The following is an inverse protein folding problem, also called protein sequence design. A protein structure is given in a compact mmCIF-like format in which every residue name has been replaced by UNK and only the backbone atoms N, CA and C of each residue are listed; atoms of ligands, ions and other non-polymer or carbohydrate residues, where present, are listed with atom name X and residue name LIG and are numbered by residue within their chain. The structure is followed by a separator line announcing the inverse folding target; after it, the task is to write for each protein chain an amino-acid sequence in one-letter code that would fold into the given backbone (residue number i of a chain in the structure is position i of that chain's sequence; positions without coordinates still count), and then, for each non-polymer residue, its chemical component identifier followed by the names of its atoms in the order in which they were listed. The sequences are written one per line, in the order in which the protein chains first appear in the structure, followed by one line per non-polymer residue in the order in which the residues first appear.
data_IF_370927834014
#
_entry.id   IF_370927834014
#
_cell.length_a   1.000
_cell.length_b   1.000
_cell.length_c   1.000
_cell.angle_alpha   90.00
_cell.angle_beta   90.00
_cell.angle_gamma   90.00
#
_symmetry.space_group_name_H-M   'P 1'
#
loop_
_entity.id
_entity.type
_entity.pdbx_description
1 polymer ?
#
# COMPACT_ATOMS: atom_id res chain seq x y z
N UNK A 1 1.34 6.98 -21.20
CA UNK A 1 0.24 6.75 -20.29
C UNK A 1 1.32 6.72 -18.85
N UNK A 2 0.80 7.47 -17.44
CA UNK A 2 1.43 7.42 -16.52
C UNK A 2 0.24 6.45 -15.56
N UNK A 3 0.92 6.48 -14.13
CA UNK A 3 -0.09 5.43 -13.30
C UNK A 3 0.23 6.55 -11.94
N UNK A 4 -0.75 6.65 -11.16
CA UNK A 4 -0.43 7.65 -9.78
C UNK A 4 -1.27 6.51 -8.87
N UNK A 5 -0.40 5.93 -8.13
CA UNK A 5 -0.17 5.02 -6.86
C UNK A 5 -0.30 5.53 -5.91
N UNK A 6 -1.64 5.98 -5.21
CA UNK A 6 -1.51 6.22 -3.68
C UNK A 6 -2.49 5.39 -2.82
N UNK A 7 -1.54 5.76 -1.34
CA UNK A 7 -2.38 5.30 -0.59
C UNK A 7 -3.12 6.16 -0.11
N UNK A 8 -4.45 5.55 0.64
CA UNK A 8 -5.48 6.15 1.05
C UNK A 8 -5.91 7.21 1.90
N UNK A 9 -5.45 6.59 3.35
CA UNK A 9 -5.94 6.82 4.62
C UNK A 9 -4.48 8.16 4.95
N UNK A 10 -4.99 8.92 5.48
CA UNK A 10 -3.62 10.28 5.76
C UNK A 10 -3.01 10.24 4.73
N UNK A 11 -3.33 9.72 3.43
CA UNK A 11 -2.31 9.90 2.14
C UNK A 11 -3.48 10.80 1.36
N UNK A 12 -4.05 10.44 0.97
CA UNK A 12 -5.13 10.88 -0.28
C UNK A 12 -6.61 11.74 0.63
N UNK A 13 -6.77 11.25 1.55
CA UNK A 13 -7.90 11.69 2.79
C UNK A 13 -7.19 12.31 4.07
N UNK A 14 -8.04 13.38 4.70
CA UNK A 14 -7.44 14.07 5.82
C UNK A 14 -7.57 15.45 5.30
N UNK A 15 -7.85 15.89 3.49
CA UNK A 15 -8.14 17.41 3.64
C UNK A 15 -8.83 17.23 2.62
N UNK A 16 -10.28 17.75 2.90
CA UNK A 16 -11.24 17.73 1.60
C UNK A 16 -11.00 18.70 0.51
N UNK A 17 -9.52 19.95 0.72
CA UNK A 17 -9.95 20.99 0.02
C UNK A 17 -8.45 20.30 -1.16
N UNK A 18 -7.45 19.89 -0.45
CA UNK A 18 -6.63 19.03 -1.26
C UNK A 18 -6.94 17.90 -2.02
N UNK A 19 -7.84 17.07 -1.21
CA UNK A 19 -8.86 15.95 -2.28
C UNK A 19 -8.83 16.89 -3.79
N UNK A 20 -9.98 17.66 -3.27
CA UNK A 20 -10.86 18.52 -4.64
C UNK A 20 -9.87 19.11 -5.52
N UNK A 21 -8.67 19.47 -5.17
CA UNK A 21 -7.45 20.23 -6.34
C UNK A 21 -6.91 19.48 -6.81
N UNK A 22 -6.66 18.18 -6.23
CA UNK A 22 -5.76 17.14 -6.93
C UNK A 22 -7.23 16.44 -7.76
N UNK A 23 -8.52 15.99 -7.45
CA UNK A 23 -9.34 15.45 -8.48
C UNK A 23 -9.55 16.47 -9.69
N UNK A 24 -9.22 18.22 -9.46
CA UNK A 24 -9.60 18.85 -10.30
C UNK A 24 -8.52 18.83 -11.70
N UNK A 25 -7.20 18.58 -10.94
CA UNK A 25 -5.92 18.50 -12.16
C UNK A 25 -5.86 17.40 -12.54
N UNK A 26 -6.55 16.13 -11.90
CA UNK A 26 -6.68 14.80 -12.45
C UNK A 26 -7.56 14.79 -13.59
N UNK A 27 -8.80 15.04 -13.39
CA UNK A 27 -10.09 14.63 -14.05
C UNK A 27 -9.61 15.34 -15.95
N UNK A 28 -8.68 16.09 -15.90
CA UNK A 28 -8.34 16.54 -17.37
C UNK A 28 -8.02 15.49 -18.08
N UNK A 29 -6.87 14.44 -17.58
CA UNK A 29 -5.51 13.74 -17.59
C UNK A 29 -6.29 12.49 -18.19
N UNK A 30 -6.46 12.30 -19.66
CA UNK A 30 -6.67 10.56 -19.91
C UNK A 30 -5.67 10.10 -20.40
N UNK A 31 -4.53 10.31 -19.89
CA UNK A 31 -3.31 9.37 -19.75
C UNK A 31 -2.94 9.09 -18.84
N UNK A 32 -3.58 9.48 -17.62
CA UNK A 32 -3.30 8.99 -16.21
C UNK A 32 -3.88 8.26 -15.75
N UNK A 33 -3.81 6.93 -15.62
CA UNK A 33 -4.26 6.00 -14.53
C UNK A 33 -4.22 5.88 -13.30
N UNK A 34 -5.14 5.65 -11.97
CA UNK A 34 -5.45 6.20 -10.88
C UNK A 34 -5.63 4.79 -10.29
N UNK A 35 -4.55 4.08 -9.34
CA UNK A 35 -4.55 3.52 -8.51
C UNK A 35 -4.85 3.71 -6.75
N UNK A 36 -6.19 3.27 -5.99
CA UNK A 36 -6.02 3.43 -4.94
C UNK A 36 -5.08 2.36 -3.95
N UNK A 37 -4.49 2.37 -3.21
CA UNK A 37 -3.53 1.25 -2.58
C UNK A 37 -3.47 1.64 -0.96
N UNK A 38 -3.82 0.50 -0.24
CA UNK A 38 -4.89 0.66 0.87
C UNK A 38 -4.59 -0.89 1.67
N UNK A 39 -4.47 -0.55 3.08
CA UNK A 39 -4.50 -1.63 4.04
C UNK A 39 -5.73 -2.10 4.25
N UNK A 40 -6.60 -1.47 4.13
CA UNK A 40 -8.12 -1.55 3.73
C UNK A 40 -8.24 -2.58 3.12
N UNK A 41 -9.38 -3.73 3.66
CA UNK A 41 -10.20 -4.72 2.50
C UNK A 41 -11.22 -3.94 1.64
N UNK A 42 -11.80 -4.57 1.03
CA UNK A 42 -12.45 -4.06 -0.48
C UNK A 42 -13.93 -3.07 -0.05
N UNK A 43 -14.84 -4.21 1.04
CA UNK A 43 -15.69 -2.97 1.43
C UNK A 43 -15.86 -1.40 2.60
N UNK A 44 -14.30 -2.23 3.16
CA UNK A 44 -13.56 -0.69 3.62
C UNK A 44 -13.30 0.24 3.05
N UNK A 45 -12.69 0.31 1.86
CA UNK A 45 -12.09 1.38 1.19
C UNK A 45 -13.68 1.47 -0.37
N UNK A 46 -14.70 0.80 -0.45
CA UNK A 46 -15.89 1.45 -0.81
C UNK A 46 -16.51 2.05 0.21
N UNK A 47 -16.38 1.98 1.58
CA UNK A 47 -17.41 2.75 2.67
C UNK A 47 -16.34 3.78 2.21
N UNK A 48 -15.06 4.19 2.80
CA UNK A 48 -14.49 5.35 2.39
C UNK A 48 -14.22 6.37 1.37
N UNK A 49 -14.48 5.24 0.24
CA UNK A 49 -14.59 6.22 -0.88
C UNK A 49 -16.04 6.87 -1.13
N UNK A 50 -17.47 6.73 -0.16
CA UNK A 50 -18.48 7.13 -0.39
C UNK A 50 -17.93 8.10 0.88
N UNK A 51 -18.09 7.89 2.10
CA UNK A 51 -18.12 8.68 3.12
C UNK A 51 -17.08 9.93 2.32
N UNK A 52 -15.79 9.83 2.06
CA UNK A 52 -14.94 11.35 1.74
C UNK A 52 -15.37 11.54 -0.14
N UNK A 53 -16.48 10.97 -0.30
CA UNK A 53 -16.76 11.37 -2.15
C UNK A 53 -15.55 11.07 -2.84
N UNK A 54 -15.10 10.12 -2.26
CA UNK A 54 -13.81 10.42 -3.28
C UNK A 54 -14.04 9.72 -4.70
N UNK A 55 -12.98 10.01 -6.13
CA UNK A 55 -13.49 9.80 -6.98
C UNK A 55 -13.46 7.69 -7.56
N UNK A 56 -13.75 7.68 -8.16
CA UNK A 56 -13.27 6.29 -9.17
C UNK A 56 -11.61 5.94 -9.50
N UNK A 57 -11.53 5.16 -8.70
CA UNK A 57 -10.02 5.08 -9.69
C UNK A 57 -9.97 3.82 -10.48
N UNK A 58 -9.27 3.75 -11.28
CA UNK A 58 -8.86 2.64 -12.12
C UNK A 58 -8.78 1.09 -11.45
N UNK A 59 -7.73 0.96 -10.64
CA UNK A 59 -7.48 0.14 -9.96
C UNK A 59 -7.63 0.53 -8.07
N UNK A 60 -8.06 -0.86 -7.59
CA UNK A 60 -8.32 -1.07 -6.05
C UNK A 60 -7.24 -1.98 -5.22
N UNK A 61 -6.13 -1.47 -4.44
CA UNK A 61 -5.17 -2.73 -4.37
C UNK A 61 -5.28 -2.38 -3.12
N UNK A 62 -6.10 -3.85 -2.58
CA UNK A 62 -6.62 -3.78 -1.19
C UNK A 62 -5.58 -4.81 -0.41
N UNK A 63 -5.93 -4.74 1.16
CA UNK A 63 -5.23 -5.51 2.00
C UNK A 63 -4.05 -5.67 2.09
N UNK A 64 -3.48 -4.36 2.24
CA UNK A 64 -1.97 -4.38 1.50
C UNK A 64 -1.30 -4.64 0.57
N UNK A 65 -2.00 -5.01 -0.84
CA UNK A 65 -1.89 -5.37 -1.79
C UNK A 65 -1.94 -6.65 -2.08
N UNK A 66 -2.61 -7.70 -1.37
CA UNK A 66 -2.76 -8.65 -1.89
C UNK A 66 -4.18 -9.18 -2.62
N UNK A 67 -4.77 -7.86 -2.87
CA UNK A 67 -5.65 -8.25 -3.45
C UNK A 67 -6.50 -7.06 -4.15
N UNK A 68 -6.11 -7.49 -6.09
CA UNK A 68 -6.44 -6.15 -6.67
C UNK A 68 -7.47 -6.45 -7.67
N UNK A 69 -8.38 -5.29 -7.44
CA UNK A 69 -9.63 -5.12 -8.46
C UNK A 69 -9.39 -3.81 -9.43
N UNK A 70 -9.78 -4.22 -10.64
CA UNK A 70 -9.72 -3.53 -11.71
C UNK A 70 -11.30 -3.10 -12.24
N UNK A 71 -11.65 -1.57 -11.92
CA UNK A 71 -12.77 -1.05 -12.49
C UNK A 71 -13.18 -1.09 -14.19
N UNK A 72 -14.43 -0.99 -14.39
CA UNK A 72 -14.96 0.08 -13.61
C UNK A 72 -16.26 -0.76 -12.30
N UNK A 73 -15.73 -2.47 -12.97
CA UNK A 73 -16.85 -3.19 -12.03
C UNK A 73 -16.15 -4.17 -10.61
N UNK A 74 -15.28 -3.58 -10.71
CA UNK A 74 -13.77 -3.67 -9.78
C UNK A 74 -13.95 -5.58 -9.16
N UNK A 75 -13.56 -6.42 -10.46
CA UNK A 75 -13.41 -7.23 -10.37
C UNK A 75 -12.10 -7.93 -10.04
N UNK A 76 -11.87 -8.88 -9.24
CA UNK A 76 -10.66 -9.33 -8.39
C UNK A 76 -10.08 -9.75 -9.42
N UNK A 77 -8.49 -9.73 -9.59
CA UNK A 77 -7.27 -10.51 -10.42
C UNK A 77 -7.31 -11.58 -10.16
N UNK A 78 -7.65 -12.65 -10.77
CA UNK A 78 -7.17 -14.11 -10.46
C UNK A 78 -5.91 -14.75 -11.17
N UNK A 79 -5.66 -13.64 -11.51
CA UNK A 79 -4.18 -14.01 -12.07
C UNK A 79 -2.75 -13.74 -11.36
N UNK A 80 -3.61 -12.40 -10.44
CA UNK A 80 -2.63 -12.01 -9.02
C UNK A 80 -2.60 -12.92 -8.06
N UNK A 81 -4.03 -13.06 -7.81
CA UNK A 81 -4.20 -14.20 -6.68
C UNK A 81 -3.52 -15.69 -6.78
N UNK A 82 -3.42 -16.04 -7.71
CA UNK A 82 -2.42 -17.07 -8.08
C UNK A 82 -1.12 -16.92 -8.16
N UNK A 83 -0.97 -15.78 -8.51
CA UNK A 83 0.62 -15.29 -8.53
C UNK A 83 1.44 -15.49 -7.07
N UNK A 84 0.29 -14.76 -6.09
CA UNK A 84 0.76 -14.64 -4.74
C UNK A 84 0.55 -15.75 -3.69
N UNK A 85 -0.19 -16.90 -4.32
CA UNK A 85 -0.78 -17.97 -3.12
C UNK A 85 0.63 -19.21 -3.23
N UNK A 86 1.16 -19.11 -3.85
CA UNK A 86 2.53 -19.95 -3.85
C UNK A 86 2.87 -20.48 -2.60
N UNK A 87 2.58 -21.72 -2.16
CA UNK A 87 3.44 -21.85 -0.60
C UNK A 87 2.86 -20.91 0.51
N UNK A 88 1.89 -20.54 0.38
CA UNK A 88 1.48 -19.76 1.77
C UNK A 88 0.13 -20.32 2.12
N UNK A 89 -0.23 -20.69 3.32
CA UNK A 89 -1.07 -21.45 3.94
C UNK A 89 -1.32 -20.48 5.14
N UNK A 90 -2.67 -19.92 5.02
CA UNK A 90 -3.18 -19.51 6.08
C UNK A 90 -3.05 -19.83 7.49
N UNK A 91 -3.67 -21.35 7.57
CA UNK A 91 -3.60 -21.55 8.89
C UNK A 91 -2.75 -22.22 9.23
N UNK A 92 -1.46 -22.71 8.92
CA UNK A 92 -0.17 -22.97 9.26
C UNK A 92 0.37 -21.54 9.71
N UNK A 93 0.41 -20.37 9.03
CA UNK A 93 0.84 -19.07 9.12
C UNK A 93 0.36 -18.89 10.97
N UNK A 94 -1.35 -19.34 11.15
CA UNK A 94 -1.72 -18.78 12.34
C UNK A 94 -1.70 -19.77 13.28
N UNK A 95 -1.01 -21.01 13.16
CA UNK A 95 -1.05 -22.49 14.34
C UNK A 95 0.51 -21.60 14.45
N UNK A 96 1.77 -21.25 13.85
CA UNK A 96 2.82 -21.01 13.78
C UNK A 96 2.74 -19.42 14.76
N UNK A 97 2.24 -18.75 14.54
CA UNK A 97 1.94 -17.61 15.35
C UNK A 97 1.50 -17.31 16.61
N UNK A 98 0.29 -18.98 17.06
CA UNK A 98 -0.96 -18.76 18.21
C UNK A 98 -0.43 -18.52 19.38
N UNK A 99 1.16 -18.82 19.44
CA UNK A 99 1.34 -18.64 21.04
C UNK A 99 3.17 -17.71 21.28
N UNK A 100 2.87 -16.88 20.80
CA UNK A 100 3.46 -15.75 20.25
C UNK A 100 2.94 -14.72 21.59
N UNK A 101 3.71 -14.24 22.47
CA UNK A 101 3.55 -13.18 23.94
C UNK A 101 3.41 -12.22 23.25
N UNK A 102 2.12 -10.96 23.31
CA UNK A 102 2.22 -9.55 22.83
C UNK A 102 1.46 -9.55 21.49
N UNK A 103 1.51 -10.89 21.03
CA UNK A 103 0.86 -10.76 19.44
C UNK A 103 -1.08 -11.26 19.57
N UNK A 104 -1.73 -10.10 19.22
CA UNK A 104 -2.90 -10.34 19.11
C UNK A 104 -3.62 -9.99 17.70
N UNK A 105 -4.29 -11.51 17.45
CA UNK A 105 -5.10 -11.56 16.27
C UNK A 105 -6.32 -10.63 16.38
N UNK A 106 -6.37 -9.56 15.49
CA UNK A 106 -7.38 -9.10 14.94
C UNK A 106 -8.57 -9.53 14.33
N UNK A 107 -9.64 -9.05 15.00
CA UNK A 107 -10.96 -9.73 14.41
C UNK A 107 -11.12 -10.35 12.80
N UNK A 108 -10.72 -8.93 11.98
CA UNK A 108 -10.70 -9.52 10.68
C UNK A 108 -9.25 -10.52 9.98
N UNK A 109 -9.54 -11.27 9.22
CA UNK A 109 -8.75 -11.88 9.06
C UNK A 109 -8.71 -12.29 7.19
N UNK A 110 -8.24 -11.97 6.57
CA UNK A 110 -8.67 -12.62 4.73
C UNK A 110 -7.75 -13.68 3.97
N UNK A 111 -7.85 -14.03 3.15
CA UNK A 111 -7.28 -15.74 2.65
C UNK A 111 -5.67 -15.31 2.58
N UNK A 112 -4.87 -14.01 2.16
CA UNK A 112 -3.74 -13.86 2.40
C UNK A 112 -3.11 -12.86 2.78
N UNK A 113 -3.81 -12.29 3.99
CA UNK A 113 -3.42 -11.77 5.49
C UNK A 113 -4.06 -11.95 6.49
N UNK A 114 -2.57 -12.10 7.60
CA UNK A 114 -3.31 -12.49 8.44
C UNK A 114 -2.59 -10.99 9.59
N UNK A 115 -3.54 -10.13 9.91
CA UNK A 115 -3.46 -9.11 11.10
C UNK A 115 -3.35 -9.14 12.61
N UNK A 116 -2.40 -8.66 13.17
CA UNK A 116 -2.48 -8.37 14.72
C UNK A 116 -1.74 -7.05 15.20
N UNK A 117 -2.61 -6.94 16.62
CA UNK A 117 -1.38 -5.62 16.97
C UNK A 117 -0.55 -6.58 17.69
N UNK A 118 0.59 -5.52 17.91
CA UNK A 118 1.64 -5.79 18.03
C UNK A 118 1.79 -4.28 19.19
N UNK A 119 1.54 -3.90 20.30
CA UNK A 119 1.67 -2.86 21.01
C UNK A 119 3.22 -2.52 21.88
N UNK A 120 4.10 -3.51 21.73
CA UNK A 120 5.13 -3.56 22.81
C UNK A 120 5.91 -5.10 21.85
N UNK A 121 7.68 -4.28 21.97
CA UNK A 121 9.02 -5.42 22.15
C UNK A 121 9.16 -5.76 20.58
N UNK A 122 8.41 -5.33 19.45
CA UNK A 122 8.30 -5.57 17.96
C UNK A 122 9.56 -5.58 17.63
N UNK A 123 11.26 -5.83 18.17
CA UNK A 123 12.09 -5.55 17.95
C UNK A 123 12.40 -7.09 18.56
N UNK A 124 11.42 -7.87 19.58
CA UNK A 124 11.64 -8.85 19.75
C UNK A 124 10.69 -10.31 18.95
N UNK A 125 9.37 -9.60 18.87
CA UNK A 125 8.84 -10.40 18.20
C UNK A 125 8.51 -10.30 16.65
N UNK A 126 8.62 -9.47 16.00
CA UNK A 126 8.92 -9.48 14.41
C UNK A 126 10.36 -10.51 14.28
N UNK A 127 11.43 -10.71 14.34
CA UNK A 127 12.41 -11.40 14.38
C UNK A 127 12.12 -13.30 14.92
N UNK A 128 10.97 -13.34 16.01
CA UNK A 128 10.60 -14.84 16.23
C UNK A 128 8.95 -14.90 15.55
N UNK A 129 8.57 -14.18 14.89
CA UNK A 129 7.45 -14.25 13.82
C UNK A 129 8.55 -15.13 12.55
N UNK A 130 9.63 -14.08 11.94
CA UNK A 130 10.33 -14.72 10.92
C UNK A 130 11.04 -16.34 11.37
N UNK A 131 11.66 -16.03 12.14
CA UNK A 131 11.87 -17.63 12.42
C UNK A 131 11.22 -18.38 12.32
N UNK A 132 9.82 -18.39 13.17
CA UNK A 132 8.52 -19.47 13.03
C UNK A 132 8.31 -19.88 11.85
N UNK A 133 8.35 -18.91 10.93
CA UNK A 133 7.50 -19.07 9.51
C UNK A 133 8.34 -19.69 8.87
N UNK A 134 9.64 -19.10 8.66
CA UNK A 134 11.18 -19.48 8.17
C UNK A 134 11.22 -21.27 8.47
N UNK A 135 10.95 -21.31 9.68
CA UNK A 135 11.23 -23.03 10.46
C UNK A 135 9.80 -24.11 9.50
N UNK A 136 8.89 -23.52 9.48
CA UNK A 136 8.50 -24.18 8.55
C UNK A 136 8.27 -23.89 6.72
N UNK A 137 8.81 -23.26 6.60
CA UNK A 137 9.16 -22.81 5.28
C UNK A 137 8.26 -22.12 4.57
N UNK A 138 7.46 -21.56 5.15
CA UNK A 138 6.33 -20.78 4.67
C UNK A 138 7.09 -19.10 4.04
N UNK A 139 7.06 -18.92 2.87
CA UNK A 139 7.44 -17.43 2.40
C UNK A 139 6.78 -16.36 3.01
N UNK A 140 7.03 -15.42 3.81
CA UNK A 140 6.12 -14.31 3.84
C UNK A 140 7.15 -13.48 4.11
N UNK A 141 6.39 -11.74 4.30
CA UNK A 141 6.46 -10.85 4.54
C UNK A 141 5.86 -10.23 5.85
N UNK A 142 6.69 -9.34 6.69
CA UNK A 142 6.10 -9.01 7.97
C UNK A 142 5.77 -7.41 8.08
N UNK A 143 4.45 -6.71 7.56
CA UNK A 143 4.25 -5.34 7.91
C UNK A 143 3.92 -4.60 8.71
N UNK A 144 4.53 -3.79 9.36
CA UNK A 144 4.32 -3.60 10.70
C UNK A 144 4.37 -1.66 10.65
N UNK A 145 3.36 -1.63 10.93
CA UNK A 145 3.08 0.41 10.98
C UNK A 145 2.17 0.55 11.71
N UNK A 146 1.81 2.10 12.03
CA UNK A 146 1.40 2.77 13.13
C UNK A 146 1.62 2.50 14.59
N UNK A 147 2.99 1.82 14.54
CA UNK A 147 3.47 1.68 16.07
C UNK A 147 2.64 0.31 16.88
N UNK A 148 1.59 -0.40 16.05
CA UNK A 148 0.53 -0.76 16.84
C UNK A 148 0.06 -2.25 15.40
N UNK A 149 -0.04 -2.36 14.40
CA UNK A 149 -0.84 -2.71 13.47
C UNK A 149 0.29 -4.14 12.51
N UNK A 150 0.26 -4.86 12.70
CA UNK A 150 0.85 -5.93 11.94
C UNK A 150 0.24 -7.14 11.09
N UNK A 151 0.37 -6.83 9.91
CA UNK A 151 0.13 -7.97 8.92
C UNK A 151 1.10 -8.46 8.56
N UNK A 152 0.65 -10.35 8.28
CA UNK A 152 1.46 -10.91 7.39
C UNK A 152 0.69 -11.27 6.37
N UNK A 153 1.65 -11.41 5.24
CA UNK A 153 1.45 -11.34 3.81
C UNK A 153 2.09 -12.71 3.63
N UNK A 154 2.12 -13.28 2.24
CA UNK A 154 2.48 -13.74 1.41
C UNK A 154 3.96 -13.03 0.77
N UNK A 155 5.36 -13.57 0.27
CA UNK A 155 6.18 -12.88 0.14
C UNK A 155 6.80 -12.09 -1.12
N UNK A 156 5.48 -12.72 -1.76
CA UNK A 156 5.37 -12.26 -3.34
C UNK A 156 4.03 -11.13 -3.75
N UNK A 157 3.21 -10.89 -2.16
CA UNK A 157 2.13 -10.26 -2.21
C UNK A 157 2.85 -8.17 -1.65
N UNK A 158 2.09 -7.59 -1.50
CA UNK A 158 2.12 -5.96 -1.11
C UNK A 158 2.67 -5.00 -2.20
N UNK A 159 2.14 -3.97 -1.31
CA UNK A 159 1.65 -2.51 -2.07
C UNK A 159 2.61 -2.60 -3.11
N UNK A 160 4.00 -2.35 -3.22
CA UNK A 160 4.74 -2.56 -4.13
C UNK A 160 4.58 -3.20 -5.29
N UNK A 161 4.92 -4.39 -5.00
CA UNK A 161 4.57 -5.45 -5.80
C UNK A 161 3.37 -5.13 -6.98
N UNK A 162 2.50 -5.11 -5.98
CA UNK A 162 0.77 -4.59 -7.13
C UNK A 162 0.97 -3.81 -7.48
N UNK A 163 1.64 -2.93 -7.00
CA UNK A 163 1.52 -2.03 -8.02
C UNK A 163 2.83 -2.25 -9.43
N UNK A 164 3.86 -3.00 -8.94
CA UNK A 164 4.41 -3.07 -9.85
C UNK A 164 3.84 -4.10 -10.94
N UNK A 165 3.24 -5.12 -10.90
CA UNK A 165 2.11 -5.63 -11.20
C UNK A 165 1.47 -5.23 -12.33
N UNK A 166 0.67 -3.97 -11.83
CA UNK A 166 -0.12 -3.57 -12.51
C UNK A 166 0.33 -2.52 -13.83
N UNK A 167 1.35 -1.58 -13.31
CA UNK A 167 2.19 -1.20 -14.39
C UNK A 167 2.83 -2.09 -15.22
N UNK A 168 2.84 -2.94 -15.31
CA UNK A 168 4.03 -4.07 -15.94
C UNK A 168 2.37 -4.48 -17.03
N UNK A 169 1.70 -5.10 -16.86
CA UNK A 169 0.26 -5.30 -17.21
C UNK A 169 -0.16 -4.20 -18.39
N UNK A 170 0.02 -2.92 -17.75
CA UNK A 170 -0.35 -1.53 -18.96
C UNK A 170 1.12 -0.67 -19.49
N UNK A 171 1.93 -1.79 -19.84
CA UNK A 171 3.06 -1.48 -20.12
C UNK A 171 3.51 -0.36 -19.83
N UNK A 172 3.44 0.27 -18.81
CA UNK A 172 3.95 1.61 -18.21
C UNK A 172 5.44 1.56 -17.47
N UNK A 173 6.29 2.18 -17.61
CA UNK A 173 7.54 2.14 -17.47
C UNK A 173 7.57 2.81 -15.84
N UNK A 174 9.13 2.45 -14.91
CA UNK A 174 9.01 2.87 -13.49
C UNK A 174 8.67 4.24 -13.63
N UNK A 175 9.51 4.76 -14.33
CA UNK A 175 9.92 6.46 -13.88
C UNK A 175 8.71 7.04 -14.53
N UNK A 176 7.52 6.71 -15.08
CA UNK A 176 5.75 6.68 -15.23
C UNK A 176 5.05 6.58 -14.56
N UNK A 177 5.21 6.16 -12.92
CA UNK A 177 4.47 5.66 -11.71
C UNK A 177 4.92 6.49 -10.79
N UNK A 178 4.16 7.58 -10.57
CA UNK A 178 4.18 7.98 -9.08
C UNK A 178 3.75 7.35 -7.61
N UNK A 179 4.37 7.03 -7.00
CA UNK A 179 4.15 6.49 -5.44
C UNK A 179 3.78 7.27 -4.59
N UNK A 180 2.48 7.41 -3.62
CA UNK A 180 2.69 8.01 -2.81
C UNK A 180 2.06 7.71 -1.08
N UNK A 181 2.89 8.00 0.34
CA UNK A 181 2.53 7.32 0.93
C UNK A 181 2.92 8.20 2.39
N UNK A 182 2.20 7.63 3.73
CA UNK A 182 2.22 8.41 4.99
C UNK A 182 2.97 7.15 6.10
N UNK A 183 2.82 6.47 6.16
CA UNK A 183 3.31 5.55 7.12
C UNK A 183 4.01 4.14 6.84
N UNK A 184 4.32 3.14 7.82
CA UNK A 184 5.20 2.11 7.41
C UNK A 184 4.92 0.60 6.55
N UNK A 185 3.62 0.95 6.26
CA UNK A 185 3.53 -0.24 5.22
C UNK A 185 3.11 0.22 3.76
N UNK A 186 3.42 1.83 3.66
CA UNK A 186 4.41 2.43 2.12
C UNK A 186 5.71 2.05 2.37
N UNK A 187 6.52 1.65 2.87
CA UNK A 187 8.00 1.25 2.75
C UNK A 187 8.06 0.83 1.34
N UNK A 188 7.38 -0.45 1.12
CA UNK A 188 7.69 -0.81 -0.39
C UNK A 188 7.31 -0.67 -1.07
N UNK A 189 6.21 0.16 -1.24
CA UNK A 189 5.70 0.86 -2.20
C UNK A 189 6.67 2.52 -2.70
N UNK A 190 7.08 3.05 -1.69
CA UNK A 190 8.03 3.93 -1.89
C UNK A 190 9.47 3.41 -2.46
N UNK A 191 9.91 2.82 -1.90
CA UNK A 191 11.10 1.53 -1.93
C UNK A 191 10.96 1.03 -3.74
N UNK A 192 9.60 0.76 -4.05
CA UNK A 192 10.14 0.16 -5.16
C UNK A 192 9.96 0.64 -6.74
N UNK A 193 10.99 1.57 -6.57
CA UNK A 193 12.04 2.12 -7.73
C UNK A 193 11.12 3.03 -8.87
N UNK A 194 9.96 3.56 -8.23
CA UNK A 194 8.90 4.55 -8.81
C UNK A 194 9.56 6.01 -8.89
N UNK A 195 8.70 7.19 -9.20
CA UNK A 195 9.05 8.47 -8.76
C UNK A 195 8.00 8.19 -7.04
N UNK A 196 8.66 8.46 -6.11
CA UNK A 196 7.83 8.39 -4.23
C UNK A 196 7.90 9.59 -3.81
N UNK A 197 6.64 9.61 -3.30
CA UNK A 197 6.60 11.05 -2.19
C UNK A 197 5.85 10.88 -0.94
N UNK A 198 6.59 11.23 -0.25
CA UNK A 198 5.74 11.04 1.09
C UNK A 198 5.51 12.05 1.57
N UNK A 199 4.43 12.23 2.24
CA UNK A 199 3.82 13.74 2.40
C UNK A 199 3.63 13.66 3.55
N UNK A 200 3.17 15.27 3.86
CA UNK A 200 3.99 15.86 5.02
C UNK A 200 3.55 15.52 6.40
N UNK A 201 2.50 14.79 6.43
CA UNK A 201 1.59 14.70 7.49
C UNK A 201 2.27 13.18 8.30
N UNK A 202 3.50 12.45 7.44
CA UNK A 202 4.02 11.44 7.70
C UNK A 202 4.05 10.63 9.35
N UNK A 203 4.33 9.37 8.98
CA UNK A 203 4.40 9.02 10.92
C UNK A 203 5.67 9.02 11.10
N UNK A 204 6.15 8.41 12.19
CA UNK A 204 7.70 8.58 12.16
C UNK A 204 8.61 7.42 11.87
N UNK A 205 8.28 6.08 11.66
CA UNK A 205 8.51 5.05 10.97
C UNK A 205 9.03 5.72 9.67
N UNK A 206 8.60 6.68 8.69
CA UNK A 206 8.69 6.81 7.63
C UNK A 206 10.18 7.59 7.91
N UNK A 207 11.32 7.75 7.89
CA UNK A 207 12.30 8.48 7.86
C UNK A 207 13.60 7.83 6.71
N UNK A 208 14.38 8.73 6.63
CA UNK A 208 15.69 8.76 5.64
C UNK A 208 16.08 7.76 5.74
N UNK A 209 16.34 6.46 6.57
CA UNK A 209 16.95 5.69 6.74
C UNK A 209 15.82 4.67 6.24
N UNK A 210 15.35 4.26 6.70
CA UNK A 210 13.96 3.46 5.81
C UNK A 210 13.74 3.62 4.43
N UNK A 211 14.02 4.76 3.91
CA UNK A 211 13.81 4.95 2.06
C UNK A 211 14.77 5.17 1.59
N UNK A 212 14.97 4.95 -0.30
CA UNK A 212 15.57 5.76 -0.69
C UNK A 212 15.88 6.87 -0.66
N UNK A 213 17.18 7.47 -1.32
CA UNK A 213 17.46 8.70 -0.71
C UNK A 213 16.93 9.75 -2.25
N UNK A 214 16.32 8.68 -3.22
CA UNK A 214 15.50 9.86 -4.21
C UNK A 214 14.09 9.94 -3.81
N UNK A 215 13.54 9.55 -2.72
CA UNK A 215 12.33 10.13 -2.73
C UNK A 215 11.85 11.11 -2.00
N UNK A 216 11.00 12.01 -2.26
CA UNK A 216 10.53 13.11 -2.42
C UNK A 216 9.86 13.53 -0.86
N UNK A 217 10.18 14.66 -0.23
CA UNK A 217 9.55 14.63 1.59
C UNK A 217 8.67 15.99 0.97
N UNK A 218 7.77 15.58 0.52
CA UNK A 218 6.98 17.01 0.42
C UNK A 218 7.06 17.68 2.36
N UNK A 219 6.16 18.94 1.94
CA UNK A 219 6.19 19.86 2.94
C UNK A 219 4.69 19.79 3.15
N UNK A 220 3.82 19.59 2.50
CA UNK A 220 2.62 20.09 2.11
C UNK A 220 1.74 18.31 2.74
N UNK A 221 0.97 18.63 3.20
CA UNK A 221 0.04 17.42 4.08
C UNK A 221 -1.07 16.83 2.90
N UNK A 222 -1.10 15.74 3.36
CA UNK A 222 -2.48 14.72 2.46
C UNK A 222 -1.94 14.86 0.72
N UNK A 223 -3.51 14.91 0.16
CA UNK A 223 -3.51 15.48 -0.78
C UNK A 223 -2.94 16.64 -1.81
N UNK A 224 -2.79 17.61 -0.85
CA UNK A 224 -1.58 18.75 -1.43
C UNK A 224 -0.05 18.04 -1.64
N UNK A 225 0.28 17.80 -0.63
CA UNK A 225 1.47 16.73 -0.69
C UNK A 225 1.77 16.02 -2.20
N UNK A 226 0.87 14.80 -2.38
CA UNK A 226 0.56 14.46 -3.60
C UNK A 226 0.66 15.42 -5.02
N UNK A 227 0.15 16.73 -4.66
CA UNK A 227 0.38 17.79 -6.16
C UNK A 227 1.51 18.27 -5.96
N UNK A 228 2.26 18.56 -5.20
CA UNK A 228 3.72 18.86 -4.52
C UNK A 228 4.50 18.27 -5.36
N UNK A 229 4.58 16.58 -4.68
CA UNK A 229 5.27 15.71 -5.51
C UNK A 229 5.31 15.82 -7.07
N UNK A 230 3.76 15.43 -7.74
CA UNK A 230 3.59 15.72 -9.23
C UNK A 230 4.45 17.10 -9.91
N UNK A 231 4.07 17.98 -8.98
CA UNK A 231 5.19 19.14 -9.74
C UNK A 231 6.99 19.25 -9.38
N UNK A 232 7.12 18.63 -8.56
CA UNK A 232 8.42 18.74 -7.99
C UNK A 232 9.20 17.61 -9.65
N UNK A 233 8.69 16.36 -9.82
CA UNK A 233 8.69 15.64 -10.94
C UNK A 233 8.46 15.75 -12.06
N UNK A 234 7.62 17.05 -12.17
CA UNK A 234 7.12 17.23 -13.76
C UNK A 234 6.11 16.32 -14.18
N UNK A 235 5.56 15.44 -13.28
CA UNK A 235 4.84 13.80 -13.87
C UNK A 235 3.67 13.83 -14.58
N UNK A 236 2.84 15.26 -14.33
CA UNK A 236 2.40 15.56 -15.67
C UNK A 236 2.01 16.37 -16.72
N UNK A 237 3.52 17.11 -16.85
CA UNK A 237 4.01 17.28 -18.11
C UNK A 237 4.79 16.48 -19.13
N UNK A 238 4.14 17.17 -20.57
CA UNK A 238 4.54 16.28 -21.17
C UNK A 238 5.90 15.88 -21.77
N UNK A 239 5.84 14.75 -22.34
CA UNK A 239 7.60 14.23 -22.33
C UNK A 239 8.27 15.01 -23.69
#
# INVERSE_FOLDING_TARGET
MKLLATDVDNTLTGDRAGYLSLAGLLSMRRDVTIAYVTGRDKIQMFEIMVAECLGEPNYVLCNVGTEIYEGPDYRRDDAWTRHIDRQWDRLEVHQALATIPHLFQQSRQFEFKQSYHLFRKADVVIPEIHKRLDDIGIPHKVVYSSGSDLDIIPNRAGKGEAVDYVRKRLRIRPRNVLAAGDSGNDIELLSAGFLAVVVGNHKPELNADALPKDVYWAREHYAAGIIEGIEHFAFLERP
#
